data_IF_192503573513
#
_entry.id   IF_192503573513
#
_cell.length_a   1.000
_cell.length_b   1.000
_cell.length_c   1.000
_cell.angle_alpha   90.00
_cell.angle_beta   90.00
_cell.angle_gamma   90.00
#
_symmetry.space_group_name_H-M   'P 1'
#
loop_
_entity.id
_entity.type
_entity.pdbx_description
1 polymer ?
#
# COMPACT_ATOMS: atom_id res chain seq x y z
N UNK A 1 6.47 15.15 -20.57
CA UNK A 1 6.71 13.65 -19.64
C UNK A 1 5.57 13.13 -18.75
N UNK A 2 4.73 12.10 -19.31
CA UNK A 2 3.62 11.54 -17.82
C UNK A 2 4.45 11.01 -17.18
N UNK A 3 4.51 11.16 -15.75
CA UNK A 3 5.43 10.57 -14.87
C UNK A 3 4.65 9.07 -15.18
N UNK A 4 5.35 7.79 -14.62
CA UNK A 4 5.22 6.74 -14.84
C UNK A 4 3.84 6.25 -13.41
N UNK A 5 2.95 5.67 -13.85
CA UNK A 5 1.81 5.45 -12.82
C UNK A 5 3.09 4.52 -11.33
N UNK A 6 2.34 5.57 -10.05
CA UNK A 6 2.86 4.70 -8.97
C UNK A 6 1.44 3.94 -8.84
N UNK A 7 2.24 2.66 -8.35
CA UNK A 7 1.53 1.71 -7.62
C UNK A 7 1.14 1.69 -6.19
N UNK A 8 0.35 1.78 -5.56
CA UNK A 8 0.47 1.62 -4.27
C UNK A 8 -0.41 0.69 -3.77
N UNK A 9 0.15 -0.02 -2.69
CA UNK A 9 -0.50 -1.41 -2.25
C UNK A 9 -2.17 -1.42 -1.64
N UNK A 10 -3.03 -0.62 -1.75
CA UNK A 10 -4.05 -0.36 -1.39
C UNK A 10 -4.82 0.84 -2.24
N UNK A 11 -4.49 1.61 -3.48
CA UNK A 11 -5.02 1.99 -4.36
C UNK A 11 -4.29 1.33 -5.56
N UNK A 12 -5.89 0.98 -6.58
CA UNK A 12 -6.00 -0.05 -7.27
C UNK A 12 -5.54 0.35 -8.36
N UNK A 13 -4.54 -0.08 -9.45
CA UNK A 13 -3.97 0.64 -10.93
C UNK A 13 -5.35 0.19 -11.46
N UNK A 14 -5.78 0.58 -12.76
CA UNK A 14 -6.87 1.35 -13.67
C UNK A 14 -6.77 -0.48 -13.54
N UNK A 15 -8.63 -0.95 -13.31
CA UNK A 15 -9.12 -2.31 -13.29
C UNK A 15 -9.65 -2.67 -14.25
N UNK A 16 -9.45 -2.10 -16.03
CA UNK A 16 -9.14 -1.80 -17.10
C UNK A 16 -8.09 -2.48 -17.64
N UNK A 17 -7.33 -4.07 -17.31
CA UNK A 17 -7.47 -5.13 -18.02
C UNK A 17 -6.65 -6.51 -17.95
N UNK A 18 -7.69 -7.58 -18.20
CA UNK A 18 -6.90 -9.16 -17.68
C UNK A 18 -6.14 -9.11 -18.46
N UNK A 19 -4.92 -9.02 -18.84
CA UNK A 19 -3.97 -9.86 -19.46
C UNK A 19 -2.60 -9.11 -19.87
N UNK A 20 -1.36 -8.69 -19.18
CA UNK A 20 -0.01 -8.20 -19.81
C UNK A 20 0.09 -6.78 -19.87
N UNK A 21 0.58 -6.22 -19.49
CA UNK A 21 1.92 -5.96 -18.94
C UNK A 21 1.25 -5.20 -17.09
N UNK A 22 0.31 -4.85 -16.89
CA UNK A 22 -0.67 -4.18 -16.12
C UNK A 22 -1.23 -5.23 -14.78
N UNK A 23 -0.98 -6.34 -14.56
CA UNK A 23 -1.10 -7.48 -13.38
C UNK A 23 -0.30 -6.72 -12.35
N UNK A 24 -0.68 -6.67 -10.55
CA UNK A 24 -0.36 -6.28 -9.90
C UNK A 24 -0.33 -7.17 -8.93
N UNK A 25 -0.79 -8.10 -9.02
CA UNK A 25 -0.78 -9.83 -8.22
C UNK A 25 -2.08 -9.67 -7.20
N UNK A 26 -3.28 -9.05 -7.15
CA UNK A 26 -4.29 -9.19 -6.51
C UNK A 26 -4.98 -10.48 -7.99
N UNK A 27 -5.75 -11.47 -6.88
CA UNK A 27 -6.42 -12.10 -5.85
C UNK A 27 -4.94 -12.80 -4.97
N UNK A 28 -3.54 -13.25 -5.29
CA UNK A 28 -2.98 -13.87 -5.36
C UNK A 28 -1.78 -13.46 -4.38
N UNK A 29 -1.07 -12.55 -5.28
CA UNK A 29 0.34 -12.19 -4.73
C UNK A 29 -0.03 -11.12 -3.74
N UNK A 30 0.77 -10.68 -2.47
CA UNK A 30 -0.02 -9.79 -2.08
C UNK A 30 1.14 -9.04 -1.67
N UNK A 31 2.02 -7.59 -0.69
CA UNK A 31 2.41 -6.95 -0.34
C UNK A 31 3.28 -7.08 0.97
N UNK A 32 4.57 -7.71 1.09
CA UNK A 32 4.65 -7.60 2.70
C UNK A 32 5.17 -6.06 2.79
N UNK A 33 4.39 -6.01 3.93
CA UNK A 33 4.90 -4.88 4.89
C UNK A 33 5.93 -5.48 6.08
N UNK A 34 5.61 -5.72 6.67
CA UNK A 34 6.14 -6.21 8.27
C UNK A 34 6.98 -7.69 7.88
N UNK A 35 8.50 -7.61 7.76
CA UNK A 35 9.55 -8.97 7.08
C UNK A 35 8.50 -10.07 8.45
N UNK A 36 8.99 -9.30 9.55
CA UNK A 36 9.55 -10.12 11.03
C UNK A 36 8.41 -10.84 11.36
N UNK A 37 7.02 -10.64 10.68
CA UNK A 37 6.01 -11.66 10.66
C UNK A 37 6.16 -13.03 10.02
N UNK A 38 6.79 -13.40 8.74
CA UNK A 38 7.49 -14.27 8.26
C UNK A 38 8.36 -15.29 9.04
N UNK A 39 7.71 -16.43 9.68
CA UNK A 39 8.94 -16.94 10.41
C UNK A 39 9.24 -18.55 9.70
N UNK A 40 9.42 -18.17 8.59
CA UNK A 40 9.69 -19.59 7.52
C UNK A 40 10.36 -19.31 6.72
N UNK A 41 11.07 -17.52 6.46
CA UNK A 41 12.20 -17.04 5.78
C UNK A 41 12.31 -15.85 6.30
N UNK A 42 13.46 -15.67 5.74
CA UNK A 42 14.06 -14.88 6.18
C UNK A 42 14.58 -13.32 5.01
N UNK A 43 14.18 -13.83 3.91
CA UNK A 43 14.33 -13.75 2.58
C UNK A 43 13.51 -12.50 2.57
N UNK A 44 12.43 -12.40 2.88
CA UNK A 44 11.00 -11.23 2.93
C UNK A 44 11.95 -9.92 2.93
N UNK A 45 11.09 -8.81 2.15
CA UNK A 45 11.89 -7.52 2.89
C UNK A 45 10.51 -6.59 2.92
N UNK A 46 10.08 -5.56 3.17
CA UNK A 46 9.42 -4.43 2.68
C UNK A 46 8.89 -4.25 1.69
N UNK A 47 7.42 -4.48 0.59
CA UNK A 47 7.69 -4.62 -1.16
C UNK A 47 7.96 -5.82 -1.47
N UNK A 48 8.43 -6.99 -1.28
CA UNK A 48 8.38 -7.96 -1.52
C UNK A 48 7.33 -8.77 -1.80
N UNK A 49 7.23 -9.62 -3.31
CA UNK A 49 5.28 -10.11 -2.56
C UNK A 49 5.29 -11.47 -2.25
N UNK A 50 4.23 -11.84 -1.85
CA UNK A 50 4.24 -13.45 -1.25
C UNK A 50 2.84 -13.54 -1.43
N UNK A 51 2.49 -15.12 -1.31
CA UNK A 51 1.26 -15.73 -1.70
C UNK A 51 0.68 -16.11 -0.28
N UNK A 52 -0.44 -16.18 -0.21
CA UNK A 52 -0.79 -16.55 1.33
C UNK A 52 -1.57 -18.08 0.89
N UNK A 53 -1.53 -18.64 0.00
CA UNK A 53 -1.97 -20.42 -0.17
C UNK A 53 -1.26 -20.63 -1.55
N UNK A 54 -0.10 -21.27 -1.62
CA UNK A 54 0.79 -21.56 -2.07
C UNK A 54 -0.20 -22.21 -3.10
N UNK A 55 -0.01 -22.75 -4.59
CA UNK A 55 0.02 -23.83 -5.30
C UNK A 55 0.89 -24.17 -6.56
N UNK A 56 0.61 -25.31 -7.26
CA UNK A 56 1.70 -25.47 -8.47
C UNK A 56 1.93 -24.38 -9.30
N UNK A 57 0.94 -23.49 -9.45
CA UNK A 57 0.81 -22.23 -10.22
C UNK A 57 1.64 -20.90 -9.69
N UNK A 58 1.12 -20.70 -8.52
CA UNK A 58 1.62 -19.63 -7.71
C UNK A 58 2.41 -20.07 -6.59
N UNK A 59 3.29 -19.89 -6.03
CA UNK A 59 4.44 -19.93 -5.26
C UNK A 59 5.11 -18.65 -5.30
N UNK A 60 5.92 -18.58 -3.95
CA UNK A 60 6.75 -17.22 -3.10
C UNK A 60 7.79 -16.41 -4.96
N UNK A 61 7.72 -17.20 -5.45
CA UNK A 61 9.15 -17.08 -6.49
C UNK A 61 7.96 -16.54 -7.91
N UNK A 62 6.87 -17.22 -7.78
CA UNK A 62 6.06 -17.19 -9.43
C UNK A 62 5.16 -15.49 -9.15
N UNK A 63 5.26 -14.82 -8.22
CA UNK A 63 4.38 -13.55 -7.80
C UNK A 63 5.34 -12.27 -8.81
N UNK A 64 6.95 -12.13 -8.66
CA UNK A 64 7.99 -11.77 -9.09
C UNK A 64 7.75 -11.79 -10.74
N UNK A 65 8.11 -12.71 -11.22
CA UNK A 65 7.67 -13.04 -12.50
C UNK A 65 6.83 -12.44 -13.39
N UNK A 66 5.81 -12.81 -12.39
CA UNK A 66 4.49 -12.41 -13.19
C UNK A 66 3.62 -11.37 -12.98
N UNK A 67 4.19 -10.48 -11.77
CA UNK A 67 3.21 -9.22 -11.71
C UNK A 67 4.25 -8.10 -11.42
N UNK A 68 3.72 -7.01 -11.42
CA UNK A 68 4.01 -5.72 -11.07
C UNK A 68 4.01 -5.84 -9.16
N UNK A 69 5.18 -5.37 -9.11
CA UNK A 69 5.41 -4.74 -7.13
C UNK A 69 4.99 -3.50 -7.29
N UNK A 70 4.80 -3.24 -5.93
CA UNK A 70 4.43 -1.82 -5.47
C UNK A 70 5.71 -0.96 -5.41
N UNK A 71 5.87 0.24 -6.09
CA UNK A 71 6.70 1.18 -5.90
C UNK A 71 6.89 1.61 -4.32
N UNK A 72 5.34 1.53 -3.70
CA UNK A 72 5.73 2.38 -2.22
C UNK A 72 4.47 1.07 -1.57
N UNK A 73 5.00 0.91 -0.61
CA UNK A 73 3.58 -0.02 0.35
C UNK A 73 3.35 1.00 1.61
N UNK A 74 2.28 1.08 2.17
CA UNK A 74 1.67 0.92 3.46
C UNK A 74 1.86 0.41 4.69
N UNK A 75 1.57 0.68 5.80
CA UNK A 75 1.06 -0.08 6.69
C UNK A 75 -0.43 -0.66 6.36
N UNK A 76 -0.29 -1.91 6.85
CA UNK A 76 -2.06 -2.40 6.45
C UNK A 76 -2.88 -1.66 7.33
N UNK A 77 -4.03 -1.75 6.28
CA UNK A 77 -5.50 -1.64 6.87
C UNK A 77 -5.35 -0.23 6.80
N UNK A 78 -4.45 1.20 6.65
CA UNK A 78 -4.64 2.46 5.96
C UNK A 78 -5.63 3.07 5.59
N UNK A 79 -6.34 1.97 4.52
CA UNK A 79 -7.35 2.39 3.55
C UNK A 79 -7.13 3.61 3.24
N UNK A 80 -5.85 3.86 1.88
CA UNK A 80 -5.41 5.01 1.56
C UNK A 80 -6.60 5.34 -0.04
N UNK A 81 -7.33 6.21 0.36
CA UNK A 81 -8.57 6.65 -0.49
C UNK A 81 -8.84 7.52 -1.82
N UNK A 82 -7.66 8.31 -1.56
CA UNK A 82 -7.17 9.23 -2.67
C UNK A 82 -6.00 9.65 -2.43
N UNK A 83 -5.22 10.38 -3.76
CA UNK A 83 -4.15 10.75 -4.03
C UNK A 83 -3.87 11.91 -4.88
N UNK A 84 -3.24 12.98 -4.99
CA UNK A 84 -3.35 14.06 -5.44
C UNK A 84 -1.59 15.04 -5.57
N UNK A 85 -1.04 14.98 -6.52
CA UNK A 85 0.10 15.64 -6.87
C UNK A 85 -0.09 17.21 -7.05
N UNK A 86 1.19 17.80 -5.85
CA UNK A 86 1.44 19.23 -6.25
C UNK A 86 1.41 19.73 -7.45
N UNK A 87 1.83 20.73 -7.65
CA UNK A 87 1.38 21.48 -8.95
C UNK A 87 2.56 21.32 -9.53
N UNK A 88 3.61 20.95 -9.19
CA UNK A 88 5.38 21.17 -9.72
C UNK A 88 5.36 19.17 -9.97
N UNK A 89 4.27 18.12 -9.40
CA UNK A 89 4.82 17.30 -9.30
C UNK A 89 5.96 16.45 -8.39
N UNK A 90 6.07 16.92 -7.83
CA UNK A 90 7.37 16.98 -6.64
C UNK A 90 6.97 16.31 -5.57
N UNK A 91 5.87 16.29 -5.35
CA UNK A 91 5.44 15.66 -3.95
C UNK A 91 4.17 14.99 -4.69
N UNK A 92 3.48 13.88 -3.95
CA UNK A 92 1.94 12.73 -4.17
C UNK A 92 1.53 13.41 -2.34
N UNK A 93 0.28 13.37 -2.31
CA UNK A 93 -0.82 13.71 -1.06
C UNK A 93 -1.53 12.17 -1.51
N UNK A 94 -1.27 11.37 -0.21
CA UNK A 94 -2.43 10.79 -0.09
C UNK A 94 -3.42 10.25 1.06
N UNK A 95 -4.88 10.35 0.96
CA UNK A 95 -5.68 10.47 2.43
C UNK A 95 -5.74 9.08 2.69
N UNK A 96 -5.31 8.86 3.94
CA UNK A 96 -5.49 7.22 4.39
C UNK A 96 -7.08 7.69 5.54
N UNK A 97 -7.68 6.74 4.93
CA UNK A 97 -9.43 6.99 6.05
C UNK A 97 -9.02 5.85 6.82
N UNK A 98 -8.19 5.16 7.18
CA UNK A 98 -8.13 4.39 8.41
C UNK A 98 -8.55 3.11 8.23
N UNK A 99 -8.01 2.02 9.50
CA UNK A 99 -8.54 0.93 9.74
C UNK A 99 -9.57 0.80 10.41
N UNK A 100 -10.94 -0.05 10.06
CA UNK A 100 -11.63 -0.95 10.72
C UNK A 100 -11.25 -2.59 11.05
N UNK A 101 -10.64 -2.76 10.70
CA UNK A 101 -10.04 -4.46 11.31
C UNK A 101 -8.75 -4.39 11.27
N UNK A 102 -8.06 -3.47 12.60
CA UNK A 102 -6.90 -3.68 12.92
C UNK A 102 -6.67 -3.30 14.52
N UNK A 103 -5.85 -3.49 15.58
CA UNK A 103 -6.18 -3.18 16.30
C UNK A 103 -4.23 -2.96 16.91
N UNK A 104 -3.52 -2.17 17.20
CA UNK A 104 -4.48 -0.93 17.48
C UNK A 104 -4.65 -0.75 15.85
N UNK A 105 -5.58 0.80 16.11
CA UNK A 105 -6.07 1.02 14.97
C UNK A 105 -4.75 1.70 14.04
N UNK A 106 -4.92 1.76 12.74
CA UNK A 106 -3.83 2.70 11.63
C UNK A 106 -4.38 3.48 10.60
N UNK A 107 -4.26 4.09 10.44
CA UNK A 107 -4.30 5.09 9.19
C UNK A 107 -5.03 6.63 9.71
N UNK A 108 -5.89 7.42 9.27
CA UNK A 108 -6.71 8.36 9.83
C UNK A 108 -5.70 9.89 9.99
N UNK A 109 -5.01 9.77 8.54
CA UNK A 109 -4.05 10.92 8.72
C UNK A 109 -3.84 11.09 6.52
N UNK A 110 -3.17 11.71 6.60
CA UNK A 110 -2.92 12.79 5.21
C UNK A 110 -1.18 12.52 4.93
N UNK A 111 -0.47 12.32 4.24
CA UNK A 111 0.71 11.81 4.09
C UNK A 111 1.15 12.57 2.92
N UNK A 112 2.65 13.11 2.84
CA UNK A 112 3.30 13.45 1.73
C UNK A 112 4.19 12.82 1.49
N UNK A 113 4.38 12.09 -0.03
CA UNK A 113 5.26 11.13 -0.66
C UNK A 113 6.16 11.74 -1.37
N UNK A 114 7.23 12.51 -1.20
CA UNK A 114 8.46 13.05 -2.08
C UNK A 114 8.63 12.37 -3.20
N UNK A 115 8.09 12.70 -4.61
CA UNK A 115 8.12 12.01 -5.82
C UNK A 115 9.51 12.00 -5.98
N UNK A 116 10.52 11.43 -6.08
CA UNK A 116 11.66 10.78 -6.02
C UNK A 116 12.09 9.34 -6.76
N UNK A 117 12.81 8.93 -7.54
CA UNK A 117 13.22 8.00 -7.86
C UNK A 117 13.98 7.16 -6.59
N UNK A 118 12.96 6.27 -6.02
CA UNK A 118 13.01 4.79 -5.16
C UNK A 118 12.97 4.96 -3.49
N UNK A 119 12.00 5.77 -3.23
CA UNK A 119 11.42 6.32 -1.91
C UNK A 119 11.51 4.90 -1.33
N UNK A 120 12.01 4.48 0.00
CA UNK A 120 11.65 3.34 1.03
C UNK A 120 10.11 3.46 1.59
N UNK A 121 9.32 2.59 1.63
CA UNK A 121 8.44 2.44 2.03
C UNK A 121 8.32 2.45 3.81
N UNK A 122 8.88 2.79 4.13
CA UNK A 122 8.71 2.90 5.97
C UNK A 122 9.52 3.87 6.48
N UNK A 123 9.83 5.04 5.12
CA UNK A 123 10.38 6.14 5.74
C UNK A 123 10.55 6.99 4.57
N UNK A 124 10.09 7.01 3.31
CA UNK A 124 9.50 7.83 2.28
C UNK A 124 8.36 8.95 2.42
N UNK A 125 7.86 8.74 3.30
CA UNK A 125 6.85 9.65 3.25
C UNK A 125 6.59 10.01 4.66
N UNK A 126 5.95 11.45 4.73
CA UNK A 126 5.86 12.15 6.10
C UNK A 126 4.17 12.16 6.31
N UNK A 127 3.92 12.01 7.88
CA UNK A 127 2.24 12.76 7.74
C UNK A 127 2.19 13.67 8.17
N UNK A 128 1.33 14.75 7.17
CA UNK A 128 1.23 16.14 7.54
C UNK A 128 0.02 16.69 8.21
N UNK A 129 -1.06 15.50 8.34
CA UNK A 129 -2.09 15.59 9.22
C UNK A 129 -2.60 14.78 10.10
N UNK A 130 -3.04 14.62 10.73
CA UNK A 130 -3.73 13.26 11.52
C UNK A 130 -4.52 13.42 12.74
N UNK A 131 -5.23 12.96 12.92
CA UNK A 131 -6.10 12.70 13.84
C UNK A 131 -5.27 12.44 15.33
N UNK A 132 -6.08 13.65 16.00
CA UNK A 132 -5.25 13.22 17.48
C UNK A 132 -5.29 12.32 18.52
N UNK A 133 -6.25 11.34 18.24
CA UNK A 133 -6.68 10.13 18.72
C UNK A 133 -7.07 8.86 18.23
N UNK A 134 -6.21 8.21 17.27
CA UNK A 134 -6.42 7.45 16.14
C UNK A 134 -6.59 6.45 17.12
N UNK A 135 -6.29 6.01 17.96
CA UNK A 135 -6.76 4.87 18.83
C UNK A 135 -8.06 4.86 19.22
N UNK A 136 -8.72 5.61 19.51
CA UNK A 136 -10.29 6.15 19.85
C UNK A 136 -11.32 6.20 18.28
N UNK A 137 -10.21 5.96 17.21
CA UNK A 137 -10.94 5.71 16.18
C UNK A 137 -11.81 4.42 15.70
N UNK A 138 -13.01 4.84 15.77
CA UNK A 138 -14.22 3.63 15.33
C UNK A 138 -14.56 4.21 13.41
N UNK A 139 -14.39 3.39 12.48
CA UNK A 139 -14.90 3.26 11.56
C UNK A 139 -15.91 2.06 11.25
N UNK A 140 -16.62 1.65 11.33
CA UNK A 140 -17.26 0.19 11.22
C UNK A 140 -18.07 0.24 10.47
N UNK A 141 -18.26 1.65 9.33
CA UNK A 141 -18.90 1.86 8.38
C UNK A 141 -18.20 2.95 7.14
N UNK A 142 -19.03 3.33 6.32
CA UNK A 142 -18.18 4.27 5.35
C UNK A 142 -18.89 5.64 5.91
N UNK A 143 -19.16 5.53 7.14
CA UNK A 143 -19.31 6.99 7.41
C UNK A 143 -18.06 7.88 8.35
N UNK A 144 -18.32 9.22 7.99
CA UNK A 144 -17.34 10.02 9.55
C UNK A 144 -16.52 9.38 10.18
N UNK A 145 -15.26 8.88 10.46
CA UNK A 145 -14.81 7.95 11.84
C UNK A 145 -14.94 9.24 13.10
N UNK A 146 -15.55 8.61 14.00
CA UNK A 146 -15.66 9.81 15.15
C UNK A 146 -13.87 9.24 15.83
N UNK A 147 -13.04 10.42 16.10
CA UNK A 147 -11.57 10.35 16.43
C UNK A 147 -11.84 12.44 16.94
#
# INVERSE_FOLDING_TARGET
MRPPPLLIHELFGELESPRTPNWYGYPTCFIVWEPSLFTDTTLLKTGSQFVVAPNATFNGESCNSVSNSSRLSFPAHTAPIGSVFNTNSTNLYITFRGSWDRQPAAGYFVAEVPFTKMADSKTGYKTILSAQGPGSCNSSSLTQSTC
#
